data_IF_697315225401
#
_entry.id   IF_697315225401
#
_cell.length_a   1.000
_cell.length_b   1.000
_cell.length_c   1.000
_cell.angle_alpha   90.00
_cell.angle_beta   90.00
_cell.angle_gamma   90.00
#
_symmetry.space_group_name_H-M   'P 1'
#
loop_
_entity.id
_entity.type
_entity.pdbx_description
1 polymer ?
#
# COMPACT_ATOMS: atom_id res chain seq x y z
N UNK A 1 -10.08 -7.26 -17.93
CA UNK A 1 -9.51 -8.39 -16.70
C UNK A 1 -10.40 -8.56 -15.94
N UNK A 2 -10.37 -9.64 -14.99
CA UNK A 2 -11.54 -10.16 -14.44
C UNK A 2 -10.26 -9.99 -12.67
N UNK A 3 -11.09 -9.08 -12.18
CA UNK A 3 -10.56 -8.83 -10.12
C UNK A 3 -10.71 -10.28 -9.47
N UNK A 4 -9.36 -10.59 -9.11
CA UNK A 4 -9.80 -12.16 -8.52
C UNK A 4 -9.78 -11.95 -6.53
N UNK A 5 -9.41 -10.45 -6.37
CA UNK A 5 -9.91 -9.77 -4.79
C UNK A 5 -10.60 -10.85 -3.90
N UNK A 6 -11.04 -11.01 -3.16
CA UNK A 6 -11.61 -11.71 -2.13
C UNK A 6 -11.82 -13.61 -2.38
N UNK A 7 -10.82 -13.92 -3.39
CA UNK A 7 -10.88 -15.27 -3.95
C UNK A 7 -10.66 -15.84 -2.32
N UNK A 8 -11.48 -16.73 -1.87
CA UNK A 8 -11.09 -17.98 -0.90
C UNK A 8 -10.12 -19.40 -0.86
N UNK A 9 -9.43 -18.94 -0.42
CA UNK A 9 -8.61 -20.39 -0.86
C UNK A 9 -8.68 -21.17 0.35
N UNK A 10 -8.76 -22.36 0.50
CA UNK A 10 -8.97 -23.31 1.82
C UNK A 10 -8.12 -24.84 1.28
N UNK A 11 -7.39 -25.23 2.45
CA UNK A 11 -6.54 -26.36 2.27
C UNK A 11 -6.56 -27.34 3.66
N UNK A 12 -6.60 -28.33 4.01
CA UNK A 12 -6.52 -29.52 4.81
C UNK A 12 -5.00 -29.72 4.97
N UNK A 13 -4.14 -29.08 4.67
CA UNK A 13 -2.90 -28.84 4.35
C UNK A 13 -2.16 -27.77 4.48
N UNK A 14 -0.74 -27.51 5.26
CA UNK A 14 -0.39 -26.09 5.02
C UNK A 14 0.33 -25.75 3.81
N UNK A 15 -0.16 -24.36 3.04
CA UNK A 15 0.36 -23.94 2.26
C UNK A 15 0.96 -22.69 1.67
N UNK A 16 1.23 -22.08 0.95
CA UNK A 16 2.02 -20.90 0.58
C UNK A 16 1.17 -20.62 -0.42
N UNK A 17 0.34 -19.23 -0.65
CA UNK A 17 -0.51 -18.51 -1.63
C UNK A 17 0.45 -17.11 -2.42
N UNK A 18 0.54 -17.55 -3.25
CA UNK A 18 1.46 -15.95 -4.22
C UNK A 18 0.30 -15.47 -4.95
N UNK A 19 0.07 -14.32 -4.59
CA UNK A 19 -0.80 -13.44 -5.63
C UNK A 19 0.05 -12.48 -6.23
N UNK A 20 -0.12 -12.34 -7.53
CA UNK A 20 0.38 -10.95 -8.11
C UNK A 20 -0.06 -10.80 -9.69
N UNK A 21 0.73 -9.99 -10.25
CA UNK A 21 0.21 -9.31 -11.79
C UNK A 21 1.86 -9.59 -12.39
N UNK A 22 2.07 -10.14 -13.38
CA UNK A 22 2.66 -10.20 -14.42
C UNK A 22 2.97 -8.35 -14.92
N UNK A 23 2.14 -7.82 -15.14
CA UNK A 23 2.55 -6.31 -15.47
C UNK A 23 1.35 -5.68 -15.02
N UNK A 24 1.52 -4.24 -13.66
CA UNK A 24 0.50 -3.74 -13.46
C UNK A 24 1.06 -1.88 -13.91
N UNK A 25 0.13 -1.43 -13.92
CA UNK A 25 -0.18 0.03 -13.73
C UNK A 25 -0.76 0.49 -12.91
N UNK A 26 -1.13 1.86 -11.62
CA UNK A 26 -1.52 1.77 -11.16
C UNK A 26 -1.52 3.23 -11.08
N UNK A 27 -2.86 4.17 -11.08
CA UNK A 27 -4.24 3.34 -10.55
C UNK A 27 -4.69 3.01 -11.85
N UNK A 28 -4.18 2.50 -12.86
CA UNK A 28 -4.81 1.96 -13.68
C UNK A 28 -3.95 1.46 -14.95
N UNK A 29 -4.15 0.98 -16.16
CA UNK A 29 -3.22 -0.01 -17.04
C UNK A 29 -3.08 0.96 -18.12
N UNK A 30 -3.33 2.11 -18.38
CA UNK A 30 -2.65 3.39 -19.05
C UNK A 30 -1.96 4.10 -18.31
N UNK A 31 -1.52 3.72 -16.95
CA UNK A 31 -0.10 3.82 -16.29
C UNK A 31 1.59 4.04 -17.23
N UNK A 32 2.17 4.98 -17.37
CA UNK A 32 3.47 4.60 -17.98
C UNK A 32 4.37 3.80 -17.79
N UNK A 33 4.38 4.36 -16.57
CA UNK A 33 5.13 2.84 -16.22
C UNK A 33 4.25 1.51 -15.36
N UNK A 34 4.73 0.47 -15.17
CA UNK A 34 4.08 -0.84 -15.42
C UNK A 34 4.92 -1.87 -15.00
N UNK A 35 4.88 -2.31 -13.79
CA UNK A 35 5.94 -3.31 -13.05
C UNK A 35 5.35 -4.91 -12.69
N UNK A 36 6.26 -5.79 -12.61
CA UNK A 36 5.57 -7.46 -11.80
C UNK A 36 5.30 -6.80 -10.47
N UNK A 37 4.15 -7.42 -9.76
CA UNK A 37 3.84 -7.42 -8.80
C UNK A 37 3.36 -8.55 -8.08
N UNK A 38 4.13 -9.13 -7.22
CA UNK A 38 3.92 -10.20 -6.29
C UNK A 38 4.00 -10.35 -4.69
N UNK A 39 2.55 -10.52 -4.05
CA UNK A 39 2.93 -10.81 -2.43
C UNK A 39 2.30 -11.89 -1.85
N UNK A 40 3.09 -12.73 -0.95
CA UNK A 40 2.77 -14.08 -0.44
C UNK A 40 1.54 -13.20 0.61
N UNK A 41 0.32 -14.33 0.34
CA UNK A 41 -0.96 -13.74 1.08
C UNK A 41 -0.53 -14.11 2.67
N UNK A 42 -1.23 -14.05 3.51
CA UNK A 42 -1.17 -14.57 4.85
C UNK A 42 -2.03 -14.90 5.09
N UNK A 43 -2.96 -15.71 6.31
CA UNK A 43 -4.05 -16.55 6.77
C UNK A 43 -4.80 -15.75 7.33
N UNK A 44 -6.28 -15.72 7.51
CA UNK A 44 -6.68 -14.89 7.98
C UNK A 44 -6.90 -14.33 9.57
N UNK A 45 -6.65 -15.35 10.07
CA UNK A 45 -5.72 -15.81 11.32
C UNK A 45 -4.56 -14.44 11.92
N UNK A 46 -3.94 -13.75 10.84
CA UNK A 46 -2.87 -13.50 10.73
C UNK A 46 -3.36 -11.48 10.61
N UNK A 47 -4.71 -11.65 10.04
CA UNK A 47 -5.01 -10.48 9.81
C UNK A 47 -5.20 -9.63 10.68
N UNK A 48 -5.29 -8.07 10.64
CA UNK A 48 -5.22 -7.33 11.85
C UNK A 48 -7.00 -6.34 12.15
N UNK A 49 -7.06 -5.88 12.84
CA UNK A 49 -7.80 -4.19 12.72
C UNK A 49 -7.74 -3.18 12.82
N UNK A 50 -6.57 -2.52 13.04
CA UNK A 50 -5.77 -1.37 12.89
C UNK A 50 -4.57 -1.43 11.82
N UNK A 51 -4.73 -0.50 11.05
CA UNK A 51 -3.31 0.30 10.21
C UNK A 51 -3.11 1.31 10.55
N UNK A 52 -1.98 1.76 10.44
CA UNK A 52 -1.43 3.28 10.29
C UNK A 52 -0.79 3.32 8.71
N UNK A 53 -1.25 4.25 7.98
CA UNK A 53 0.11 4.54 6.90
C UNK A 53 0.05 6.27 6.85
N UNK A 54 1.22 6.35 5.94
CA UNK A 54 1.99 7.61 5.56
C UNK A 54 1.95 7.86 4.25
N UNK A 55 2.10 8.53 3.65
CA UNK A 55 2.71 9.11 2.40
C UNK A 55 4.44 8.75 2.67
N UNK A 56 4.73 8.13 1.46
CA UNK A 56 5.93 7.65 0.88
C UNK A 56 6.70 9.12 0.73
N UNK A 57 7.54 9.63 0.74
CA UNK A 57 8.31 10.51 0.22
C UNK A 57 8.85 10.48 -0.97
N UNK A 58 8.38 11.94 -1.60
CA UNK A 58 8.80 11.39 -3.02
C UNK A 58 7.65 10.66 -4.26
N UNK A 59 6.57 10.12 -3.69
CA UNK A 59 5.36 10.03 -4.28
C UNK A 59 4.22 10.90 -4.37
N UNK A 60 3.78 10.95 -5.59
CA UNK A 60 2.32 12.47 -5.05
C UNK A 60 1.28 11.91 -4.80
N UNK A 61 0.78 10.46 -5.15
CA UNK A 61 -0.41 9.71 -4.49
C UNK A 61 -0.09 8.21 -4.32
N UNK A 62 -0.23 7.67 -2.79
CA UNK A 62 -0.36 6.10 -2.65
C UNK A 62 -1.77 6.16 -2.28
N UNK A 63 -2.13 4.47 -2.49
CA UNK A 63 -3.33 4.09 -2.55
C UNK A 63 -3.45 3.16 -1.34
N UNK A 64 -4.19 3.07 -0.13
CA UNK A 64 -4.22 1.66 0.18
C UNK A 64 -5.14 1.10 0.10
N UNK A 65 -5.69 0.11 -0.36
CA UNK A 65 -7.25 -1.44 -0.30
C UNK A 65 -7.11 -1.74 0.89
N UNK A 66 -7.91 -1.87 1.62
CA UNK A 66 -8.71 -3.04 2.71
C UNK A 66 -9.59 -3.84 2.14
N UNK A 67 -9.50 -5.18 2.62
CA UNK A 67 -10.20 -6.70 2.13
C UNK A 67 -10.64 -6.43 3.90
N UNK A 68 -12.13 -6.91 3.56
CA UNK A 68 -12.51 -7.66 4.49
C UNK A 68 -12.39 -9.18 4.72
N UNK A 69 -12.12 -9.57 5.86
CA UNK A 69 -12.43 -11.21 6.16
C UNK A 69 -13.18 -12.10 5.76
N UNK A 70 -14.49 -11.34 7.02
CA UNK A 70 -16.00 -11.34 6.57
C UNK A 70 -16.81 -10.47 6.40
N UNK A 71 -18.44 -10.88 6.12
CA UNK A 71 -19.48 -10.03 5.98
C UNK A 71 -20.01 -8.96 7.13
N UNK A 72 -20.12 -7.49 6.78
CA UNK A 72 -20.64 -7.03 7.34
C UNK A 72 -19.55 -6.12 8.09
N UNK A 73 -18.65 -5.75 7.94
CA UNK A 73 -17.70 -4.86 8.46
C UNK A 73 -17.25 -3.72 8.22
N UNK A 74 -17.30 -3.37 9.44
CA UNK A 74 -17.69 -1.85 9.24
C UNK A 74 -16.15 -0.83 9.44
N UNK A 75 -15.53 -0.67 8.01
CA UNK A 75 -14.02 -0.04 8.24
C UNK A 75 -14.38 1.33 8.32
N UNK A 76 -13.43 2.00 9.10
CA UNK A 76 -13.36 3.68 9.55
C UNK A 76 -11.81 4.09 9.06
N UNK A 77 -12.16 5.26 8.40
CA UNK A 77 -10.56 5.70 7.64
C UNK A 77 -10.62 7.37 8.49
N UNK A 78 -9.46 7.20 9.38
CA UNK A 78 -9.23 8.42 9.90
C UNK A 78 -7.99 9.43 9.12
N UNK A 79 -8.46 10.35 8.37
CA UNK A 79 -7.49 11.04 8.05
C UNK A 79 -7.17 12.48 8.93
N UNK A 80 -5.77 12.40 8.89
CA UNK A 80 -4.99 13.22 10.00
C UNK A 80 -4.21 14.32 9.24
N UNK A 81 -4.81 15.74 9.68
CA UNK A 81 -3.71 16.26 9.04
C UNK A 81 -2.49 16.96 9.75
N UNK A 82 -1.62 16.86 10.09
CA UNK A 82 -0.06 17.52 10.41
C UNK A 82 -0.02 18.58 10.96
N UNK A 83 -0.18 19.78 9.68
CA UNK A 83 -0.31 20.97 9.41
C UNK A 83 -1.08 21.61 10.38
N UNK A 84 -2.45 20.91 10.29
CA UNK A 84 -3.84 22.21 10.91
C UNK A 84 -4.08 21.08 12.44
N UNK A 85 -3.28 20.36 12.58
CA UNK A 85 -3.66 19.56 13.53
C UNK A 85 -5.25 18.51 13.75
N UNK A 86 -6.01 18.73 12.32
CA UNK A 86 -7.66 18.30 12.34
C UNK A 86 -7.64 17.27 11.59
N UNK A 87 -8.66 16.10 11.84
CA UNK A 87 -9.14 14.86 11.46
C UNK A 87 -10.54 15.01 10.97
N UNK A 88 -10.35 13.75 9.38
CA UNK A 88 -11.69 13.71 9.12
C UNK A 88 -11.84 12.15 9.28
N UNK A 89 -13.05 12.01 9.54
CA UNK A 89 -13.58 10.15 9.73
C UNK A 89 -14.47 9.96 8.01
N UNK A 90 -13.84 8.84 7.94
CA UNK A 90 -15.23 8.41 6.53
C UNK A 90 -15.44 6.87 7.33
N UNK A 91 -16.21 5.82 6.35
CA UNK A 91 -16.76 4.98 6.73
C UNK A 91 -17.74 4.13 5.55
N UNK A 92 -16.99 2.85 5.62
CA UNK A 92 -17.30 1.81 4.68
C UNK A 92 -17.46 1.03 5.20
N UNK A 93 -18.98 0.20 4.81
CA UNK A 93 -19.38 -1.27 5.43
C UNK A 93 -19.00 -2.29 4.05
N UNK A 94 -18.11 -2.72 3.92
CA UNK A 94 -17.66 -4.20 3.21
C UNK A 94 -18.94 -5.35 3.82
N UNK A 95 -19.70 -5.58 3.13
CA UNK A 95 -21.17 -6.14 3.44
C UNK A 95 -20.78 -7.76 3.13
N UNK A 96 -20.21 -8.24 2.42
CA UNK A 96 -19.31 -9.16 1.97
C UNK A 96 -17.74 -9.75 2.13
N UNK A 97 -17.36 -10.97 2.89
CA UNK A 97 -16.31 -11.41 2.77
C UNK A 97 -15.51 -11.41 1.51
N UNK A 98 -14.07 -11.20 1.72
CA UNK A 98 -13.47 -10.93 0.84
C UNK A 98 -13.95 -9.52 -0.16
N UNK A 99 -14.82 -8.44 0.03
CA UNK A 99 -14.96 -7.33 -0.25
C UNK A 99 -13.51 -6.13 -0.26
N UNK A 100 -13.66 -5.94 -0.94
CA UNK A 100 -12.65 -4.49 -0.80
C UNK A 100 -13.42 -2.96 -0.72
N UNK A 101 -12.43 -1.74 -0.10
CA UNK A 101 -13.01 -0.69 -0.12
C UNK A 101 -12.97 0.01 -1.59
N UNK A 102 -12.98 0.83 -2.25
CA UNK A 102 -12.50 1.85 -3.04
C UNK A 102 -11.12 1.87 -2.52
N UNK A 103 -10.18 2.04 -3.85
CA UNK A 103 -8.71 2.96 -3.24
C UNK A 103 -8.78 4.17 -2.47
N UNK A 104 -8.15 4.10 -1.28
CA UNK A 104 -8.14 5.15 -0.38
C UNK A 104 -6.67 6.02 -0.53
N UNK A 105 -6.73 6.84 -1.20
CA UNK A 105 -5.98 8.66 -1.10
C UNK A 105 -4.79 8.32 -0.29
N UNK A 106 -3.99 8.31 0.09
CA UNK A 106 -3.00 8.82 0.78
C UNK A 106 -2.22 10.17 -0.05
N UNK A 107 -2.52 11.52 0.32
CA UNK A 107 -2.10 11.92 -0.45
C UNK A 107 -1.04 13.46 0.09
N UNK A 108 0.50 13.63 0.14
CA UNK A 108 1.74 13.87 0.91
C UNK A 108 1.28 15.31 0.67
N UNK A 109 0.59 16.47 -0.17
CA UNK A 109 -0.05 17.78 -0.68
C UNK A 109 -0.32 18.87 1.11
N UNK A 110 0.20 17.43 2.31
CA UNK A 110 -0.56 18.11 3.49
C UNK A 110 -0.45 17.64 4.68
N UNK A 111 0.83 16.52 4.72
CA UNK A 111 1.30 15.58 5.31
C UNK A 111 0.09 15.07 5.90
N UNK A 112 -0.21 13.83 4.90
CA UNK A 112 -1.43 13.35 5.83
C UNK A 112 -1.38 11.89 6.07
N UNK A 113 -1.64 11.34 7.35
CA UNK A 113 -1.46 10.54 7.96
C UNK A 113 -2.40 9.77 7.94
N UNK A 114 -2.88 8.48 8.02
CA UNK A 114 -4.59 7.34 7.54
C UNK A 114 -4.18 6.28 8.41
N UNK A 115 -5.53 6.35 9.80
CA UNK A 115 -5.69 5.59 10.29
C UNK A 115 -6.80 4.60 9.65
N UNK A 116 -6.25 3.25 9.58
CA UNK A 116 -7.81 2.45 9.13
C UNK A 116 -8.26 1.72 10.07
N UNK A 117 -9.04 1.35 10.44
CA UNK A 117 -9.53 0.53 11.71
C UNK A 117 -10.86 -0.13 11.28
N UNK A 118 -10.83 -1.58 11.31
CA UNK A 118 -12.51 -2.16 11.66
C UNK A 118 -12.66 -1.83 12.90
N UNK A 119 -14.15 -1.13 13.24
CA UNK A 119 -15.00 -0.92 14.02
C UNK A 119 -15.82 -2.02 14.50
N UNK A 120 -15.79 -3.40 14.03
CA UNK A 120 -16.79 -4.75 14.27
C UNK A 120 -15.60 -5.34 15.17
N UNK A 121 -15.95 -5.60 16.20
CA UNK A 121 -15.29 -6.92 17.16
C UNK A 121 -15.07 -8.02 16.33
N UNK A 122 -14.07 -8.79 16.14
CA UNK A 122 -13.70 -10.04 15.44
C UNK A 122 -13.95 -10.21 14.10
N UNK A 123 -13.73 -8.72 13.65
CA UNK A 123 -14.08 -8.72 12.14
C UNK A 123 -12.77 -8.33 11.89
N UNK A 124 -11.63 -8.70 11.52
CA UNK A 124 -10.13 -8.58 10.90
C UNK A 124 -10.36 -8.13 9.30
N UNK A 125 -9.45 -7.48 9.08
CA UNK A 125 -9.41 -6.46 7.74
C UNK A 125 -7.66 -6.70 7.47
N UNK A 126 -7.26 -7.13 5.88
CA UNK A 126 -6.08 -6.93 5.27
C UNK A 126 -5.63 -5.71 4.68
N UNK A 127 -5.12 -4.80 4.61
CA UNK A 127 -4.05 -3.84 4.23
C UNK A 127 -3.04 -3.76 3.03
N UNK A 128 -4.12 -3.00 2.27
CA UNK A 128 -2.21 -3.14 1.09
C UNK A 128 -2.47 -1.77 0.63
N UNK A 129 -1.32 -1.33 1.26
CA UNK A 129 -0.77 -0.13 0.24
C UNK A 129 0.07 -0.12 -1.22
N UNK A 130 0.15 1.04 -2.16
CA UNK A 130 0.13 0.72 -3.53
C UNK A 130 1.14 1.98 -3.62
N UNK A 131 2.29 1.98 -3.96
CA UNK A 131 3.09 3.45 -4.70
C UNK A 131 2.36 3.52 -6.34
N UNK A 132 1.66 4.62 -6.69
CA UNK A 132 1.19 4.96 -8.00
C UNK A 132 2.59 4.92 -9.24
N UNK A 133 2.40 4.73 -10.26
CA UNK A 133 3.10 4.54 -11.38
C UNK A 133 3.42 5.86 -11.71
N UNK A 134 4.61 5.96 -12.16
CA UNK A 134 5.09 7.73 -12.57
C UNK A 134 4.54 8.10 -13.59
N UNK A 135 3.93 9.36 -13.59
CA UNK A 135 3.82 9.92 -14.98
C UNK A 135 4.35 11.03 -15.65
N UNK A 136 4.75 10.19 -16.75
CA UNK A 136 5.66 11.02 -17.75
C UNK A 136 5.28 12.61 -18.12
N UNK A 137 4.27 12.79 -17.82
CA UNK A 137 4.42 14.60 -18.51
C UNK A 137 4.70 15.36 -17.46
N UNK A 138 4.73 15.20 -16.00
CA UNK A 138 5.01 16.27 -15.19
C UNK A 138 6.25 16.64 -14.90
N UNK A 139 7.48 15.68 -15.15
CA UNK A 139 9.00 15.82 -14.83
C UNK A 139 9.55 16.10 -15.87
N UNK A 140 9.05 15.84 -17.34
CA UNK A 140 9.96 15.96 -18.19
C UNK A 140 9.72 17.60 -18.94
N UNK A 141 10.25 18.28 -18.20
CA UNK A 141 10.18 19.81 -19.16
C UNK A 141 11.67 19.89 -20.65
N UNK A 142 12.65 19.10 -20.50
CA UNK A 142 13.20 19.13 -21.66
C UNK A 142 12.79 17.72 -23.30
N UNK A 143 12.52 18.27 -23.93
CA UNK A 143 12.80 17.57 -25.45
C UNK A 143 13.84 16.80 -25.98
N UNK A 144 15.07 17.30 -25.20
CA UNK A 144 16.53 16.24 -25.66
C UNK A 144 16.00 15.07 -25.19
N UNK A 145 16.76 14.07 -25.91
CA UNK A 145 16.37 12.77 -25.89
C UNK A 145 17.91 12.21 -24.80
N UNK A 146 18.50 13.07 -24.48
CA UNK A 146 19.63 12.73 -23.15
C UNK A 146 19.28 13.25 -21.92
N UNK A 147 18.19 14.00 -21.71
CA UNK A 147 17.90 13.95 -19.96
C UNK A 147 16.85 12.53 -19.92
N UNK A 148 17.69 11.76 -19.26
CA UNK A 148 17.12 10.74 -18.41
C UNK A 148 15.79 11.19 -17.48
N UNK A 149 14.56 11.53 -17.66
CA UNK A 149 12.98 11.63 -17.18
C UNK A 149 13.16 11.04 -16.10
N UNK A 150 14.06 11.25 -14.74
CA UNK A 150 13.25 9.84 -14.02
C UNK A 150 12.53 10.26 -13.15
N UNK A 151 11.31 9.44 -14.17
CA UNK A 151 10.48 8.85 -12.98
C UNK A 151 10.14 8.19 -12.21
N UNK A 152 10.56 9.21 -10.58
CA UNK A 152 10.33 8.82 -9.37
C UNK A 152 9.14 7.30 -9.51
N UNK A 153 9.78 6.17 -9.42
CA UNK A 153 9.12 5.01 -9.35
C UNK A 153 8.46 4.24 -9.78
N UNK A 154 8.66 3.51 -10.27
CA UNK A 154 7.86 1.90 -10.45
C UNK A 154 6.78 1.52 -9.93
N UNK A 155 5.26 1.01 -10.00
CA UNK A 155 4.52 0.82 -9.09
C UNK A 155 4.67 -0.36 -8.45
N UNK A 156 4.48 -0.31 -7.11
CA UNK A 156 4.66 -1.14 -5.69
C UNK A 156 3.66 -1.56 -5.28
N UNK A 157 3.68 -2.56 -4.43
CA UNK A 157 2.69 -3.02 -3.52
C UNK A 157 3.26 -3.63 -2.26
N UNK A 158 2.65 -2.78 -0.90
CA UNK A 158 3.18 -3.77 0.31
C UNK A 158 2.07 -3.92 1.03
N UNK A 159 2.19 -5.06 1.69
CA UNK A 159 0.88 -5.87 2.75
C UNK A 159 1.42 -4.70 3.97
N UNK A 160 0.28 -4.26 4.34
CA UNK A 160 1.02 -3.57 5.52
C UNK A 160 0.59 -4.40 6.62
N UNK A 161 1.67 -4.19 7.79
CA UNK A 161 1.62 -4.60 9.05
C UNK A 161 0.68 -4.25 10.08
N UNK A 162 -0.56 -5.33 10.79
CA UNK A 162 -1.41 -4.85 11.82
C UNK A 162 -0.63 -3.70 12.75
N UNK A 163 -1.32 -3.34 13.37
CA UNK A 163 -0.52 -2.39 14.46
C UNK A 163 -0.26 -3.24 15.86
N UNK A 164 -1.46 -4.36 16.16
CA UNK A 164 -1.15 -5.29 16.94
C UNK A 164 0.17 -6.19 16.72
N UNK A 165 0.18 -6.15 15.44
CA UNK A 165 2.19 -7.22 14.78
C UNK A 165 2.93 -6.18 15.26
N UNK A 166 2.79 -4.52 15.45
CA UNK A 166 4.60 -4.21 16.38
C UNK A 166 5.21 -4.78 17.20
N UNK A 167 6.38 -4.98 16.42
CA UNK A 167 7.79 -5.09 17.33
C UNK A 167 8.50 -4.09 18.58
N UNK A 168 8.55 -4.58 19.62
CA UNK A 168 9.65 -3.33 20.29
C UNK A 168 10.86 -2.77 20.18
N UNK A 169 11.49 -4.49 19.13
CA UNK A 169 13.17 -4.54 18.26
C UNK A 169 13.11 -5.17 17.76
N UNK A 170 13.71 -5.03 16.65
CA UNK A 170 14.56 -6.02 15.66
C UNK A 170 15.62 -5.94 15.08
N UNK A 171 16.03 -6.73 14.70
CA UNK A 171 17.14 -6.45 13.93
C UNK A 171 16.75 -6.51 12.43
N UNK A 172 17.69 -5.13 11.38
CA UNK A 172 17.39 -5.23 10.23
C UNK A 172 18.72 -5.51 9.43
N UNK A 173 18.53 -6.11 8.44
CA UNK A 173 19.97 -6.21 7.74
C UNK A 173 19.66 -5.45 6.65
N UNK A 174 20.58 -4.26 6.24
CA UNK A 174 21.00 -4.16 5.30
C UNK A 174 21.88 -4.46 4.02
N UNK A 175 21.20 -4.63 2.94
CA UNK A 175 22.47 -4.59 1.98
C UNK A 175 23.36 -3.37 1.94
N UNK A 176 24.70 -3.42 2.05
CA UNK A 176 25.85 -2.82 1.98
C UNK A 176 25.50 -1.75 0.60
N UNK A 177 25.43 -0.83 0.53
CA UNK A 177 25.29 0.05 -0.27
C UNK A 177 26.56 -0.62 -1.18
N UNK A 178 26.57 0.13 -2.65
CA UNK A 178 27.76 -0.61 -3.49
C UNK A 178 28.63 0.53 -3.56
N UNK A 179 29.16 0.75 -2.85
CA UNK A 179 30.70 1.51 -2.77
C UNK A 179 30.82 2.52 -4.18
N UNK A 180 30.64 1.95 -5.13
CA UNK A 180 30.70 2.49 -6.39
C UNK A 180 29.42 3.38 -7.04
N UNK A 181 28.61 2.94 -6.73
CA UNK A 181 26.71 3.51 -6.84
C UNK A 181 27.08 4.97 -6.49
N UNK A 182 27.61 5.67 -7.21
CA UNK A 182 27.65 7.34 -6.64
C UNK A 182 26.24 8.15 -7.03
N UNK A 183 25.57 7.79 -5.65
CA UNK A 183 24.72 8.88 -5.31
C UNK A 183 24.51 8.47 -4.02
N UNK A 184 24.54 9.38 -2.84
CA UNK A 184 23.98 9.37 -1.78
C UNK A 184 22.90 9.19 -1.79
N UNK A 185 21.94 8.28 -1.82
CA UNK A 185 20.44 7.96 -1.61
C UNK A 185 20.27 7.00 -0.16
N UNK A 186 20.04 8.88 0.38
CA UNK A 186 19.33 8.82 1.83
C UNK A 186 18.52 6.81 2.34
N UNK A 187 19.17 6.36 2.56
CA UNK A 187 17.98 5.18 3.45
C UNK A 187 16.91 5.44 4.19
N UNK A 188 15.96 5.82 3.91
CA UNK A 188 14.60 6.02 5.17
C UNK A 188 14.05 5.10 5.74
N UNK A 189 14.72 4.24 6.83
CA UNK A 189 14.59 3.85 8.19
C UNK A 189 12.70 4.29 8.68
N UNK A 190 11.52 4.13 8.63
CA UNK A 190 10.36 4.06 9.37
C UNK A 190 10.40 2.78 10.34
N UNK A 191 11.06 3.67 11.70
CA UNK A 191 10.17 2.95 12.60
C UNK A 191 8.95 3.38 13.49
#
# INVERSE_FOLDING_TARGET
MVDLSGTTICSDKPIAVFNGNQQTGIPNREAYSQDFMVEQSIPIEQWGTEFYLTNLENTRINYALVTAAYADTKVEIVTYNAETGSSETNSVLLDKAGKTTPPIAINDSKRKEVIIRSVVPGKPILCYSYITSAAVNEFCTSTAFDDICYAYGDPASAMMPAWTHRVQSMNMFTEPLDPQGGANTPQHFFA
#
